data_IF_435878626089
#
_entry.id   IF_435878626089
#
_cell.length_a   1.000
_cell.length_b   1.000
_cell.length_c   1.000
_cell.angle_alpha   90.00
_cell.angle_beta   90.00
_cell.angle_gamma   90.00
#
_symmetry.space_group_name_H-M   'P 1'
#
loop_
_entity.id
_entity.type
_entity.pdbx_description
1 polymer ?
#
# COMPACT_ATOMS: atom_id res chain seq x y z
N UNK A 1 10.55 14.14 3.29
CA UNK A 1 11.16 12.59 3.02
C UNK A 1 10.16 11.65 3.79
N UNK A 2 10.18 10.47 2.87
CA UNK A 2 9.15 9.64 3.54
C UNK A 2 9.29 8.80 5.08
N UNK A 3 8.36 8.63 5.90
CA UNK A 3 8.65 8.40 7.31
C UNK A 3 9.03 6.98 7.18
N UNK A 4 9.96 6.70 8.48
CA UNK A 4 10.13 5.29 8.40
C UNK A 4 9.16 4.41 8.44
N UNK A 5 9.01 3.61 7.49
CA UNK A 5 8.46 2.63 7.32
C UNK A 5 8.67 1.32 8.48
N UNK A 6 8.15 1.06 9.47
CA UNK A 6 9.12 -0.55 10.32
C UNK A 6 8.27 -1.62 9.73
N UNK A 7 8.55 -2.39 9.32
CA UNK A 7 8.24 -3.97 9.17
C UNK A 7 7.71 -4.32 10.64
N UNK A 8 6.21 -5.09 9.98
CA UNK A 8 5.55 -5.61 11.11
C UNK A 8 4.36 -6.53 10.14
N UNK A 9 3.94 -7.87 11.05
CA UNK A 9 3.47 -8.43 10.12
C UNK A 9 1.46 -7.88 10.11
N UNK A 10 1.45 -8.40 9.01
CA UNK A 10 0.01 -8.07 8.67
C UNK A 10 -0.90 -8.19 9.21
N UNK A 11 -1.09 -9.09 10.29
CA UNK A 11 -1.71 -9.60 11.48
C UNK A 11 -1.54 -8.39 12.98
N UNK A 12 -0.78 -7.38 12.94
CA UNK A 12 -0.54 -6.36 13.45
C UNK A 12 -1.32 -4.99 12.83
N UNK A 13 -1.87 -5.02 11.71
CA UNK A 13 -2.18 -4.27 10.98
C UNK A 13 -3.26 -2.95 11.52
N UNK A 14 -4.60 -3.46 12.47
CA UNK A 14 -5.37 -3.59 13.14
C UNK A 14 -4.83 -2.44 14.38
N UNK A 15 -4.26 -3.18 14.66
CA UNK A 15 -3.12 -2.20 16.28
C UNK A 15 -2.20 -0.95 15.06
N UNK A 16 -1.61 -1.64 14.95
CA UNK A 16 -0.61 -0.59 13.92
C UNK A 16 -0.75 0.94 13.37
N UNK A 17 -1.79 0.45 13.27
CA UNK A 17 -2.82 1.99 12.16
C UNK A 17 -3.23 2.95 13.37
N UNK A 18 -3.30 2.56 14.07
CA UNK A 18 -4.06 3.51 15.43
C UNK A 18 -2.74 4.38 16.08
N UNK A 19 -1.08 3.65 16.09
CA UNK A 19 -0.30 4.22 16.48
C UNK A 19 0.62 4.90 15.65
N UNK A 20 1.47 6.20 16.34
CA UNK A 20 2.52 6.80 14.67
C UNK A 20 3.52 6.21 15.26
N UNK A 21 4.57 6.78 14.37
CA UNK A 21 5.85 6.66 14.53
C UNK A 21 6.53 6.23 15.42
N UNK A 22 6.01 6.92 16.89
CA UNK A 22 6.69 6.65 18.62
C UNK A 22 5.71 5.19 19.29
N UNK A 23 5.47 4.50 18.58
CA UNK A 23 4.21 3.64 18.73
C UNK A 23 3.40 3.90 19.82
N UNK A 24 2.98 5.51 19.91
CA UNK A 24 1.76 5.49 20.96
C UNK A 24 1.06 6.12 19.55
N UNK A 25 -0.51 5.95 21.09
CA UNK A 25 -1.78 6.38 19.81
C UNK A 25 -1.69 7.35 19.48
N UNK A 26 -2.34 7.41 17.87
CA UNK A 26 -2.82 8.33 17.23
C UNK A 26 -4.03 9.96 17.98
N UNK A 27 -3.47 10.72 17.93
CA UNK A 27 -4.62 11.34 18.65
C UNK A 27 -5.76 11.82 17.47
N UNK A 28 -6.62 11.57 17.40
CA UNK A 28 -8.01 11.50 16.78
C UNK A 28 -8.50 13.12 16.88
N UNK A 29 -8.83 13.68 15.87
CA UNK A 29 -9.81 15.08 15.22
C UNK A 29 -10.84 14.90 16.66
N UNK A 30 -11.51 15.81 17.37
CA UNK A 30 -12.46 15.68 18.24
C UNK A 30 -13.67 14.96 17.11
N UNK A 31 -14.51 14.16 17.93
CA UNK A 31 -15.60 13.48 17.36
C UNK A 31 -15.15 12.00 16.43
N UNK A 32 -13.85 12.32 16.23
CA UNK A 32 -13.02 11.14 15.05
C UNK A 32 -13.19 9.49 16.31
N UNK A 33 -13.39 8.64 15.61
CA UNK A 33 -13.64 7.15 15.91
C UNK A 33 -12.38 6.85 15.71
N UNK A 34 -12.08 5.57 16.33
CA UNK A 34 -10.83 4.59 15.98
C UNK A 34 -10.85 4.14 14.59
N UNK A 35 -9.71 3.62 13.60
CA UNK A 35 -9.95 3.29 12.58
C UNK A 35 -10.38 2.01 12.58
N UNK A 36 -11.65 1.94 11.93
CA UNK A 36 -11.89 0.61 11.52
C UNK A 36 -11.67 -0.42 10.15
N UNK A 37 -10.31 -0.83 10.08
CA UNK A 37 -10.37 -1.36 9.10
C UNK A 37 -11.34 -2.59 7.95
N UNK A 38 -12.23 -2.96 9.38
CA UNK A 38 -13.55 -3.38 8.14
C UNK A 38 -14.27 -2.83 7.52
N UNK A 39 -14.52 -1.64 8.34
CA UNK A 39 -15.43 -0.92 7.47
C UNK A 39 -14.65 -0.04 5.95
N UNK A 40 -13.24 -0.09 5.81
CA UNK A 40 -12.64 0.27 5.11
C UNK A 40 -12.89 -0.57 3.47
N UNK A 41 -13.39 -0.37 2.59
CA UNK A 41 -13.77 -1.22 1.28
C UNK A 41 -12.02 -1.07 0.76
N UNK A 42 -12.26 -2.48 0.13
CA UNK A 42 -10.63 -2.75 -0.34
C UNK A 42 -11.06 -2.70 -2.25
N UNK A 43 -10.45 -1.92 -2.92
CA UNK A 43 -10.30 -1.55 -4.05
C UNK A 43 -9.62 -2.67 -4.90
N UNK A 44 -9.92 -3.19 -5.62
CA UNK A 44 -9.03 -3.76 -6.99
C UNK A 44 -8.83 -3.06 -7.98
N UNK A 45 -7.87 -3.14 -9.09
CA UNK A 45 -7.25 -2.37 -10.01
C UNK A 45 -6.59 -3.52 -10.83
N UNK A 46 -7.07 -3.42 -11.67
CA UNK A 46 -6.03 -3.98 -12.73
C UNK A 46 -5.06 -3.07 -13.60
N UNK A 47 -3.58 -2.97 -13.53
CA UNK A 47 -2.84 -2.39 -13.85
C UNK A 47 -1.89 -3.36 -14.76
N UNK A 48 -1.41 -2.49 -15.80
CA UNK A 48 -0.42 -3.64 -16.78
C UNK A 48 1.09 -2.73 -16.08
N UNK A 49 1.78 -3.66 -15.64
CA UNK A 49 3.32 -3.32 -15.97
C UNK A 49 3.97 -3.90 -17.08
N UNK A 50 4.94 -2.95 -17.84
CA UNK A 50 5.86 -3.87 -19.18
C UNK A 50 7.20 -3.19 -18.88
N UNK A 51 7.63 -4.31 -19.11
CA UNK A 51 9.35 -4.68 -19.14
C UNK A 51 9.59 -4.80 -20.52
N UNK A 52 10.92 -4.14 -20.71
CA UNK A 52 11.67 -4.41 -22.24
C UNK A 52 12.20 -5.56 -21.50
N UNK A 53 12.50 -6.38 -22.60
CA UNK A 53 12.61 -7.84 -22.71
C UNK A 53 14.58 -8.11 -22.16
N UNK A 54 14.90 -7.30 -23.26
CA UNK A 54 16.51 -7.04 -23.17
C UNK A 54 16.37 -4.91 -23.48
N UNK A 55 17.27 -4.85 -22.53
CA UNK A 55 17.09 -3.18 -22.67
C UNK A 55 18.24 -2.86 -23.57
N UNK A 56 19.54 -4.07 -23.74
CA UNK A 56 20.81 -3.73 -24.80
C UNK A 56 20.82 -3.85 -26.07
N UNK A 57 19.34 -4.61 -26.33
CA UNK A 57 19.32 -4.43 -27.71
C UNK A 57 18.35 -3.92 -28.36
N UNK A 58 18.50 -2.15 -29.64
CA UNK A 58 17.98 -2.04 -30.28
C UNK A 58 16.55 -2.49 -30.85
N UNK A 59 15.49 -2.42 -30.09
CA UNK A 59 13.61 -2.47 -30.85
C UNK A 59 13.74 -3.92 -30.05
N UNK A 60 14.56 -4.06 -28.71
CA UNK A 60 13.58 -5.41 -27.98
C UNK A 60 12.45 -5.08 -27.69
N UNK A 61 11.52 -6.53 -27.83
CA UNK A 61 9.91 -6.79 -27.39
C UNK A 61 9.79 -6.35 -26.06
N UNK A 62 8.98 -5.27 -25.78
CA UNK A 62 8.18 -5.30 -24.77
C UNK A 62 7.08 -6.06 -24.21
N UNK A 63 7.33 -6.44 -23.13
CA UNK A 63 6.12 -7.56 -22.59
C UNK A 63 5.67 -7.45 -21.53
N UNK A 64 4.03 -6.44 -21.83
CA UNK A 64 3.49 -6.42 -20.49
C UNK A 64 2.47 -7.41 -19.43
N UNK A 65 2.35 -7.51 -18.66
CA UNK A 65 1.75 -8.02 -17.82
C UNK A 65 0.77 -7.62 -16.59
N UNK A 66 -0.80 -8.36 -16.71
CA UNK A 66 -1.69 -7.63 -15.52
C UNK A 66 -1.08 -7.98 -13.84
N UNK A 67 -1.02 -6.40 -13.29
CA UNK A 67 -0.72 -6.77 -12.12
C UNK A 67 -2.25 -6.05 -11.66
N UNK A 68 -2.46 -7.05 -10.24
CA UNK A 68 -4.22 -6.45 -9.32
C UNK A 68 -3.50 -5.51 -8.19
N UNK A 69 -3.70 -4.73 -8.52
CA UNK A 69 -3.73 -3.55 -7.55
C UNK A 69 -4.17 -3.34 -6.53
N UNK A 70 -4.46 -3.53 -4.97
CA UNK A 70 -5.50 -3.48 -4.34
C UNK A 70 -4.95 -2.28 -3.21
N UNK A 71 -6.31 -1.45 -3.26
CA UNK A 71 -5.86 -0.28 -2.36
C UNK A 71 -7.55 0.12 -1.68
N UNK A 72 -6.92 1.74 -1.03
CA UNK A 72 -7.96 1.86 0.53
C UNK A 72 -8.41 3.09 -0.26
N UNK A 73 -9.68 4.23 -0.16
CA UNK A 73 -9.37 5.29 -0.35
C UNK A 73 -9.65 6.26 0.56
#
# INVERSE_FOLDING_TARGET
>A
MAPACHSFPASELPARVQENTQGKRRKLEAGARRIDLSACELFEMVQWECEVRDPSVRNSTVQCFAVDRLFRR
#
